data_IF_958800728612
#
_entry.id   IF_958800728612
#
_cell.length_a   1.000
_cell.length_b   1.000
_cell.length_c   1.000
_cell.angle_alpha   90.00
_cell.angle_beta   90.00
_cell.angle_gamma   90.00
#
_symmetry.space_group_name_H-M   'P 1'
#
loop_
_entity.id
_entity.type
_entity.pdbx_description
1 polymer ?
#
# COMPACT_ATOMS: atom_id res chain seq x y z
N UNK A 1 -27.58 22.72 6.76
CA UNK A 1 -27.99 21.28 6.88
C UNK A 1 -26.92 20.78 6.31
N UNK A 2 -25.81 20.81 5.69
CA UNK A 2 -24.59 20.41 5.33
C UNK A 2 -23.48 19.76 6.74
N UNK A 3 -23.51 20.33 7.46
CA UNK A 3 -22.76 20.31 8.82
C UNK A 3 -23.60 18.75 9.89
N UNK A 4 -24.77 18.49 9.84
CA UNK A 4 -24.97 17.46 10.51
C UNK A 4 -24.71 16.15 10.09
N UNK A 5 -24.83 16.11 8.53
CA UNK A 5 -24.18 14.84 7.74
C UNK A 5 -22.58 14.22 7.80
N UNK A 6 -21.67 14.88 8.19
CA UNK A 6 -20.28 14.98 8.45
C UNK A 6 -20.43 14.55 10.00
N UNK A 7 -21.04 15.05 10.71
CA UNK A 7 -21.32 14.12 11.98
C UNK A 7 -21.76 13.10 12.06
N UNK A 8 -22.76 13.07 11.65
CA UNK A 8 -23.41 11.65 11.56
C UNK A 8 -22.27 10.33 10.58
N UNK A 9 -21.49 10.81 9.51
CA UNK A 9 -20.71 9.67 8.96
C UNK A 9 -19.41 9.57 9.98
N UNK A 10 -18.80 10.23 10.29
CA UNK A 10 -17.47 10.37 11.66
C UNK A 10 -18.37 9.44 12.61
N UNK A 11 -19.26 9.47 13.72
CA UNK A 11 -19.87 8.91 14.74
C UNK A 11 -20.10 7.59 13.81
N UNK A 12 -20.82 7.33 12.48
CA UNK A 12 -20.64 5.65 12.05
C UNK A 12 -19.37 5.16 11.80
N UNK A 13 -18.43 5.98 11.49
CA UNK A 13 -16.92 5.00 11.63
C UNK A 13 -16.61 4.79 12.80
N UNK A 14 -16.42 5.78 13.69
CA UNK A 14 -16.37 4.97 15.15
C UNK A 14 -17.55 4.23 15.92
N UNK A 15 -18.61 3.72 15.38
CA UNK A 15 -19.44 3.05 15.82
C UNK A 15 -18.85 1.81 15.39
N UNK A 16 -18.80 2.02 14.42
CA UNK A 16 -18.18 0.46 13.19
C UNK A 16 -16.90 0.01 13.65
N UNK A 17 -16.18 0.79 13.56
CA UNK A 17 -14.71 0.70 14.78
C UNK A 17 -15.18 0.08 16.16
N UNK A 18 -15.65 0.49 16.54
CA UNK A 18 -16.33 -0.20 18.44
C UNK A 18 -16.98 -1.39 18.00
N UNK A 19 -17.63 -1.72 16.81
CA UNK A 19 -18.00 -2.61 16.40
C UNK A 19 -16.88 -3.73 15.63
N UNK A 20 -15.91 -3.05 15.11
CA UNK A 20 -14.84 -4.06 14.59
C UNK A 20 -14.13 -4.45 15.36
N UNK A 21 -13.87 -3.95 16.67
CA UNK A 21 -12.98 -3.98 17.89
C UNK A 21 -13.84 -5.24 18.32
N UNK A 22 -15.34 -4.93 18.82
CA UNK A 22 -15.97 -6.11 19.62
C UNK A 22 -16.00 -7.53 18.77
N UNK A 23 -16.09 -6.98 16.94
CA UNK A 23 -16.42 -8.46 16.25
C UNK A 23 -15.10 -9.44 16.19
N UNK A 24 -14.16 -8.73 16.33
CA UNK A 24 -12.65 -8.91 16.72
C UNK A 24 -12.79 -10.09 18.16
N UNK A 25 -13.14 -9.54 19.03
CA UNK A 25 -13.18 -9.52 20.67
C UNK A 25 -13.83 -10.93 20.47
N UNK A 26 -15.04 -10.93 20.26
CA UNK A 26 -16.61 -11.99 20.46
C UNK A 26 -16.27 -13.27 19.89
N UNK A 27 -15.60 -13.24 18.64
CA UNK A 27 -15.85 -14.37 17.92
C UNK A 27 -16.88 -14.97 17.54
N UNK A 28 -18.27 -14.56 17.23
CA UNK A 28 -18.86 -14.43 16.94
C UNK A 28 -19.49 -14.07 15.28
N UNK A 29 -18.65 -14.61 14.37
CA UNK A 29 -18.04 -14.45 13.32
C UNK A 29 -18.70 -15.57 12.19
N UNK A 30 -19.35 -16.79 12.66
CA UNK A 30 -20.38 -17.76 12.25
C UNK A 30 -21.42 -16.97 11.26
N UNK A 31 -22.01 -16.64 11.46
CA UNK A 31 -23.85 -16.05 10.85
C UNK A 31 -23.69 -14.68 9.98
N UNK A 32 -22.80 -14.39 9.66
CA UNK A 32 -23.33 -13.30 8.67
C UNK A 32 -22.53 -13.34 6.95
N UNK A 33 -23.08 -12.97 6.63
CA UNK A 33 -23.29 -13.02 5.50
C UNK A 33 -21.98 -11.56 4.74
N UNK A 34 -20.97 -12.31 4.62
CA UNK A 34 -19.73 -11.63 4.66
C UNK A 34 -19.92 -11.30 2.87
N UNK A 35 -20.34 -11.59 2.04
CA UNK A 35 -20.55 -11.61 1.14
C UNK A 35 -21.07 -9.85 0.56
N UNK A 36 -21.89 -9.69 0.89
CA UNK A 36 -22.39 -8.08 0.85
C UNK A 36 -21.76 -7.28 1.87
N UNK A 37 -21.55 -7.61 2.87
CA UNK A 37 -19.91 -6.80 3.47
C UNK A 37 -19.06 -6.28 2.89
N UNK A 38 -18.53 -7.35 1.91
CA UNK A 38 -16.83 -7.67 1.30
C UNK A 38 -17.17 -6.57 -0.01
N UNK A 39 -18.35 -7.05 -0.20
CA UNK A 39 -18.60 -5.60 -1.41
C UNK A 39 -19.18 -4.40 -1.43
N UNK A 40 -19.56 -4.16 -0.22
CA UNK A 40 -19.66 -2.78 0.26
C UNK A 40 -18.88 -1.98 0.74
N UNK A 41 -17.42 -2.75 1.91
CA UNK A 41 -16.60 -2.35 1.90
C UNK A 41 -15.66 -2.09 0.74
N UNK A 42 -15.47 -2.86 -0.23
CA UNK A 42 -14.50 -2.69 -1.65
C UNK A 42 -15.24 -1.99 -2.18
N UNK A 43 -16.18 -1.06 -2.63
CA UNK A 43 -17.01 -0.26 -2.93
C UNK A 43 -16.50 1.37 -2.72
N UNK A 44 -16.20 0.88 -1.67
CA UNK A 44 -15.61 2.70 -0.23
C UNK A 44 -14.80 2.77 -0.76
N UNK A 45 -14.41 1.59 -0.87
CA UNK A 45 -12.58 1.62 -0.89
C UNK A 45 -12.11 1.96 -2.49
N UNK A 46 -12.69 1.74 -3.53
CA UNK A 46 -12.83 1.91 -4.55
C UNK A 46 -12.97 3.36 -5.24
N UNK A 47 -14.15 3.86 -4.11
CA UNK A 47 -14.44 5.18 -4.24
C UNK A 47 -13.45 6.03 -3.72
N UNK A 48 -12.80 5.62 -2.73
CA UNK A 48 -11.90 6.89 -1.82
C UNK A 48 -10.39 6.30 -2.74
N UNK A 49 -9.96 5.22 -3.93
CA UNK A 49 -9.32 5.50 -4.28
C UNK A 49 -9.00 6.23 -5.36
N UNK A 50 -10.42 6.03 -6.07
CA UNK A 50 -10.73 7.37 -7.33
C UNK A 50 -10.53 8.65 -7.22
N UNK A 51 -11.16 9.06 -5.83
CA UNK A 51 -11.15 10.27 -4.94
C UNK A 51 -9.96 10.96 -4.85
N UNK A 52 -8.90 10.32 -4.50
CA UNK A 52 -7.55 10.47 -3.63
C UNK A 52 -6.65 10.32 -5.16
N UNK A 53 -7.04 10.10 -6.55
CA UNK A 53 -6.91 9.73 -7.39
C UNK A 53 -5.30 8.88 -7.37
N UNK A 54 -5.47 7.92 -6.31
CA UNK A 54 -4.32 6.76 -6.08
C UNK A 54 -4.41 5.69 -7.34
N UNK A 55 -5.59 6.07 -7.89
CA UNK A 55 -5.74 4.73 -9.30
C UNK A 55 -6.61 5.30 -10.31
N UNK A 56 -6.59 5.99 -11.41
CA UNK A 56 -7.38 6.39 -12.41
C UNK A 56 -9.18 5.43 -12.71
N UNK A 57 -8.55 4.12 -13.01
CA UNK A 57 -9.55 3.37 -13.35
C UNK A 57 -10.25 2.97 -12.43
N UNK A 58 -9.98 2.93 -11.02
CA UNK A 58 -10.23 1.86 -9.57
C UNK A 58 -9.71 0.43 -9.78
N UNK A 59 -10.90 -0.13 -9.52
CA UNK A 59 -10.14 -1.76 -9.42
C UNK A 59 -10.74 -2.43 -10.82
N UNK A 60 -11.92 -2.11 -11.79
CA UNK A 60 -12.28 -2.28 -12.56
C UNK A 60 -11.57 -2.21 -13.78
N UNK A 61 -10.27 -2.53 -13.66
CA UNK A 61 -9.37 -2.21 -14.61
C UNK A 61 -9.23 -3.10 -15.71
N UNK A 62 -9.55 -3.24 -17.19
CA UNK A 62 -9.10 -3.71 -18.14
C UNK A 62 -8.83 -3.21 -19.53
N UNK A 63 -8.55 -3.65 -20.40
CA UNK A 63 -7.71 -3.36 -21.60
C UNK A 63 -7.35 -2.71 -22.49
N UNK A 64 -9.24 -2.82 -22.74
CA UNK A 64 -10.08 -1.71 -23.43
C UNK A 64 -10.13 -0.45 -22.58
N UNK A 65 -10.14 -0.16 -21.20
CA UNK A 65 -10.06 1.16 -20.73
C UNK A 65 -8.95 1.47 -20.86
N UNK A 66 -7.91 1.25 -20.62
CA UNK A 66 -6.64 1.08 -20.46
C UNK A 66 -6.12 1.85 -21.95
N UNK A 67 -6.38 1.44 -22.51
CA UNK A 67 -6.65 2.52 -24.11
C UNK A 67 -7.25 3.68 -24.09
N UNK A 68 -8.37 3.45 -23.79
CA UNK A 68 -9.34 4.98 -23.89
C UNK A 68 -8.50 5.40 -23.18
N UNK A 69 -8.29 5.50 -21.51
CA UNK A 69 -7.52 6.02 -21.03
C UNK A 69 -5.90 6.58 -21.27
N UNK A 70 -5.29 5.94 -22.36
CA UNK A 70 -3.95 6.25 -22.74
C UNK A 70 -4.63 7.35 -24.45
N UNK A 71 -5.36 7.11 -24.60
CA UNK A 71 -5.84 8.34 -25.38
C UNK A 71 -6.39 9.75 -24.80
N UNK A 72 -7.12 9.94 -23.76
CA UNK A 72 -7.68 10.75 -23.27
C UNK A 72 -6.54 11.74 -22.08
N UNK A 73 -6.56 12.77 -22.28
CA UNK A 73 -5.89 13.84 -21.57
C UNK A 73 -5.79 14.19 -20.09
N UNK A 74 -5.74 13.74 -19.03
CA UNK A 74 -5.68 13.66 -17.78
C UNK A 74 -5.37 14.59 -17.63
N UNK A 75 -6.35 15.62 -17.45
CA UNK A 75 -6.16 17.12 -16.80
C UNK A 75 -6.07 17.39 -14.94
N UNK A 76 -6.50 16.12 -14.08
CA UNK A 76 -6.21 15.72 -13.49
C UNK A 76 -5.12 15.50 -12.46
N UNK A 77 -3.96 14.61 -13.38
CA UNK A 77 -2.81 14.51 -13.21
C UNK A 77 -2.41 15.87 -12.91
N UNK A 78 -2.58 16.38 -14.05
CA UNK A 78 -2.04 17.70 -14.78
C UNK A 78 -2.18 18.88 -14.22
N UNK A 79 -3.03 18.80 -13.30
CA UNK A 79 -3.49 19.83 -12.39
C UNK A 79 -2.55 19.53 -10.65
N UNK A 80 -2.53 18.12 -10.51
CA UNK A 80 -1.65 18.00 -9.76
C UNK A 80 0.14 18.32 -9.54
N UNK A 81 0.24 17.79 -10.58
CA UNK A 81 1.78 18.07 -11.07
C UNK A 81 1.70 19.81 -11.06
N UNK A 82 1.02 19.97 -11.69
CA UNK A 82 1.53 21.88 -11.60
C UNK A 82 1.00 22.27 -9.97
N UNK A 83 0.64 21.95 -9.31
CA UNK A 83 0.87 22.49 -8.25
C UNK A 83 1.86 22.07 -6.82
N UNK A 84 2.51 20.66 -7.51
CA UNK A 84 3.52 20.06 -7.23
C UNK A 84 4.75 20.70 -7.68
N UNK A 85 4.57 21.34 -8.98
CA UNK A 85 5.86 22.06 -9.47
C UNK A 85 5.55 23.90 -8.77
N UNK A 86 4.97 23.97 -8.35
CA UNK A 86 4.69 25.38 -7.55
C UNK A 86 5.31 25.17 -6.35
N UNK A 87 4.76 24.20 -5.30
CA UNK A 87 5.27 23.84 -4.05
C UNK A 87 7.02 23.99 -4.20
N UNK A 88 7.66 23.14 -5.04
CA UNK A 88 8.80 22.70 -5.20
C UNK A 88 9.81 24.36 -5.42
N UNK A 89 9.49 24.35 -6.79
CA UNK A 89 9.56 26.07 -7.13
C UNK A 89 9.66 26.85 -6.02
N UNK A 90 8.63 27.26 -5.57
CA UNK A 90 8.99 28.11 -3.66
C UNK A 90 9.74 27.29 -3.18
N UNK A 91 9.85 26.26 -2.67
CA UNK A 91 10.88 25.28 -1.66
C UNK A 91 12.15 26.30 -1.73
N UNK A 92 12.38 26.26 -2.98
CA UNK A 92 14.05 27.11 -3.16
C UNK A 92 14.06 28.20 -2.82
N UNK A 93 13.23 29.53 -3.05
CA UNK A 93 13.27 30.71 -2.56
C UNK A 93 13.21 31.05 -0.69
N UNK A 94 11.95 30.11 0.15
CA UNK A 94 11.47 29.81 1.50
C UNK A 94 13.20 29.42 2.19
N UNK A 95 13.99 28.19 1.18
CA UNK A 95 15.37 28.34 1.94
C UNK A 95 16.27 29.42 1.92
N UNK A 96 16.15 30.55 1.12
CA UNK A 96 17.06 31.31 0.83
C UNK A 96 16.95 32.73 2.00
N UNK A 97 15.71 32.68 2.25
CA UNK A 97 15.08 34.17 2.55
C UNK A 97 15.18 34.46 4.14
N UNK A 98 15.47 35.59 4.41
CA UNK A 98 15.35 36.39 5.62
C UNK A 98 14.73 37.41 6.10
N UNK A 99 14.62 37.71 7.16
CA UNK A 99 13.74 38.69 7.54
C UNK A 99 12.24 38.94 6.93
N UNK A 100 11.43 39.98 6.28
CA UNK A 100 10.35 40.11 5.73
C UNK A 100 10.12 39.91 4.48
N UNK A 101 11.15 39.17 3.94
CA UNK A 101 11.27 38.38 2.08
C UNK A 101 10.40 37.23 2.72
N UNK A 102 10.95 36.33 4.00
CA UNK A 102 10.53 34.84 4.25
C UNK A 102 8.61 35.08 4.82
N UNK A 103 8.38 36.58 5.20
CA UNK A 103 6.64 36.61 5.52
C UNK A 103 6.30 36.50 3.86
N UNK A 104 6.67 37.19 2.90
CA UNK A 104 6.36 37.21 1.91
C UNK A 104 6.16 35.84 0.83
N UNK A 105 7.09 35.64 1.31
CA UNK A 105 7.15 33.82 0.52
C UNK A 105 6.20 32.99 1.37
N UNK A 106 5.45 33.22 2.72
CA UNK A 106 4.89 33.18 3.19
C UNK A 106 5.21 31.37 3.90
N UNK A 107 6.66 31.84 4.45
CA UNK A 107 7.16 30.71 5.54
C UNK A 107 6.49 30.01 6.54
N UNK A 108 5.60 29.54 7.04
CA UNK A 108 4.87 28.75 8.09
C UNK A 108 5.62 28.57 9.32
N UNK A 109 6.94 28.49 9.04
CA UNK A 109 7.90 28.40 9.96
C UNK A 109 8.42 30.04 10.82
N UNK A 110 8.02 30.74 10.11
CA UNK A 110 8.51 31.50 10.30
C UNK A 110 8.95 32.39 11.83
N UNK A 111 9.75 32.78 12.23
CA UNK A 111 10.04 32.72 13.51
C UNK A 111 10.68 31.77 14.40
N UNK A 112 10.03 30.45 13.50
CA UNK A 112 10.58 28.89 14.57
C UNK A 112 12.17 28.37 14.74
N UNK A 113 12.16 28.27 15.94
CA UNK A 113 13.73 27.96 16.00
C UNK A 113 14.20 27.44 15.35
N UNK A 114 13.67 26.12 14.69
CA UNK A 114 13.63 24.75 14.47
C UNK A 114 13.58 25.08 12.71
N UNK A 115 13.42 26.35 12.16
CA UNK A 115 12.82 25.93 10.85
C UNK A 115 13.21 25.43 9.87
N UNK A 116 14.92 25.24 10.05
CA UNK A 116 15.64 24.22 9.07
C UNK A 116 15.15 23.30 8.54
N UNK A 117 14.95 22.44 10.04
CA UNK A 117 15.26 21.02 10.46
C UNK A 117 13.63 20.73 9.91
N UNK A 118 12.73 21.54 10.33
CA UNK A 118 11.37 21.46 9.92
C UNK A 118 10.81 21.50 8.24
N UNK A 119 11.81 22.42 7.62
CA UNK A 119 11.85 22.48 6.08
C UNK A 119 12.08 21.75 5.58
N UNK A 120 13.20 20.92 6.06
CA UNK A 120 13.67 19.78 5.74
C UNK A 120 12.72 18.36 5.42
N UNK A 121 12.25 18.46 6.73
CA UNK A 121 11.32 17.43 7.10
C UNK A 121 10.01 17.31 6.04
N UNK A 122 9.55 18.63 5.51
CA UNK A 122 8.53 18.96 4.80
C UNK A 122 8.56 18.54 3.42
N UNK A 123 10.04 19.05 2.63
CA UNK A 123 10.69 18.63 1.42
C UNK A 123 10.80 17.22 1.67
N UNK A 124 11.64 16.84 2.38
CA UNK A 124 11.92 14.59 1.99
C UNK A 124 10.43 14.36 1.72
N UNK A 125 9.28 14.61 2.64
CA UNK A 125 8.66 14.19 2.79
C UNK A 125 7.55 14.31 1.96
N UNK A 126 7.50 15.37 0.93
CA UNK A 126 6.63 15.27 -0.26
C UNK A 126 7.36 14.78 -1.22
N UNK A 127 8.67 14.94 -1.37
CA UNK A 127 9.21 15.13 -2.58
C UNK A 127 9.26 12.88 -2.94
N UNK A 128 9.15 12.53 -1.44
CA UNK A 128 9.53 10.43 -1.68
C UNK A 128 8.14 10.55 -1.75
N UNK A 129 6.79 11.37 -2.01
CA UNK A 129 5.68 10.82 -1.46
C UNK A 129 5.07 11.32 -3.48
N UNK A 130 5.92 12.25 -3.84
CA UNK A 130 5.82 12.81 -4.82
C UNK A 130 6.03 11.52 -6.09
N UNK A 131 7.56 11.13 -6.07
CA UNK A 131 7.82 10.58 -6.58
C UNK A 131 7.58 8.74 -6.46
N UNK A 132 6.53 8.62 -5.08
CA UNK A 132 5.96 7.23 -5.62
C UNK A 132 4.49 7.53 -6.56
N UNK A 133 3.91 8.93 -6.04
CA UNK A 133 2.49 9.29 -7.29
C UNK A 133 3.15 8.62 -8.39
N UNK A 134 4.04 9.23 -8.85
CA UNK A 134 4.80 9.44 -10.40
C UNK A 134 5.02 7.93 -10.60
N UNK A 135 5.52 7.20 -10.01
CA UNK A 135 6.28 6.26 -9.91
C UNK A 135 4.39 4.73 -10.44
N UNK A 136 3.24 5.16 -9.72
CA UNK A 136 2.40 4.51 -9.35
C UNK A 136 1.73 4.76 -10.98
N UNK A 137 1.39 6.10 -11.28
CA UNK A 137 1.07 6.40 -12.58
C UNK A 137 1.43 6.12 -14.01
N UNK A 138 2.94 5.92 -13.77
CA UNK A 138 3.54 4.86 -14.91
C UNK A 138 3.09 3.63 -14.84
N UNK A 139 3.41 2.82 -13.81
CA UNK A 139 3.20 1.67 -13.33
C UNK A 139 1.75 1.02 -14.17
N UNK A 140 0.48 2.37 -13.84
CA UNK A 140 -1.14 2.34 -14.19
C UNK A 140 -0.92 2.37 -15.52
N UNK A 141 0.07 2.81 -16.28
CA UNK A 141 -0.20 3.54 -17.98
C UNK A 141 0.71 2.40 -18.33
N UNK A 142 1.69 1.67 -17.73
CA UNK A 142 1.66 0.06 -18.51
C UNK A 142 0.93 -0.84 -18.44
N UNK A 143 -0.37 -0.61 -17.81
CA UNK A 143 -1.29 -1.97 -17.62
C UNK A 143 -0.62 -2.85 -16.19
N UNK A 144 0.51 -2.51 -15.53
CA UNK A 144 0.49 -2.67 -14.23
C UNK A 144 -0.26 -3.12 -13.78
N UNK A 145 -1.54 -3.09 -12.95
CA UNK A 145 -2.56 -3.35 -12.23
C UNK A 145 -4.00 -3.99 -13.66
N UNK A 146 -3.76 -4.60 -14.60
CA UNK A 146 -4.53 -4.97 -15.58
C UNK A 146 -4.58 -6.34 -15.28
N UNK A 147 -5.83 -7.40 -14.68
CA UNK A 147 -6.05 -8.78 -14.18
C UNK A 147 -7.12 -9.20 -13.84
N UNK A 148 -7.15 -10.30 -13.63
CA UNK A 148 -7.93 -10.98 -13.18
C UNK A 148 -8.02 -10.24 -11.38
N UNK A 149 -7.29 -10.09 -10.55
CA UNK A 149 -6.85 -10.08 -9.60
C UNK A 149 -7.06 -8.37 -9.48
N UNK A 150 -7.40 -7.36 -10.00
CA UNK A 150 -7.98 -6.30 -9.64
C UNK A 150 -9.24 -5.85 -10.05
N UNK A 151 -10.07 -7.53 -10.58
CA UNK A 151 -11.79 -7.64 -10.90
C UNK A 151 -12.37 -8.05 -9.07
N UNK A 152 -11.89 -7.52 -8.29
CA UNK A 152 -12.28 -7.82 -6.79
C UNK A 152 -13.50 -8.42 -6.95
N UNK A 153 -14.17 -7.29 -6.90
CA UNK A 153 -15.78 -7.32 -6.90
C UNK A 153 -16.50 -8.63 -8.13
N UNK A 154 -15.78 -9.15 -9.18
CA UNK A 154 -16.36 -10.60 -9.42
C UNK A 154 -15.78 -11.46 -9.15
N UNK A 155 -14.58 -11.13 -8.26
CA UNK A 155 -14.19 -12.23 -7.18
C UNK A 155 -14.99 -12.82 -6.47
N UNK A 156 -15.45 -11.61 -5.66
CA UNK A 156 -16.18 -12.24 -4.51
C UNK A 156 -17.39 -12.65 -4.48
N UNK A 157 -17.93 -12.28 -6.10
CA UNK A 157 -19.53 -12.89 -5.77
C UNK A 157 -19.31 -14.40 -6.89
N UNK A 158 -18.23 -14.07 -7.81
CA UNK A 158 -18.14 -15.30 -8.79
C UNK A 158 -17.19 -16.51 -8.14
N UNK A 159 -16.00 -15.74 -7.67
CA UNK A 159 -15.07 -16.34 -7.67
C UNK A 159 -14.26 -16.80 -8.14
N UNK A 160 -12.94 -17.54 -8.50
CA UNK A 160 -12.23 -17.85 -10.03
C UNK A 160 -12.60 -18.70 -10.84
N UNK A 161 -12.18 -18.10 -12.21
CA UNK A 161 -12.97 -18.98 -13.60
C UNK A 161 -12.21 -20.07 -13.50
N UNK A 162 -10.71 -20.34 -12.89
CA UNK A 162 -10.02 -21.90 -13.36
C UNK A 162 -9.70 -22.63 -12.63
N UNK A 163 -10.07 -22.09 -11.03
CA UNK A 163 -10.05 -23.00 -9.63
C UNK A 163 -11.30 -22.50 -8.46
N UNK A 164 -12.37 -22.81 -9.22
CA UNK A 164 -13.53 -21.80 -8.21
C UNK A 164 -13.43 -22.29 -6.92
N UNK A 165 -13.78 -21.46 -5.95
CA UNK A 165 -13.80 -21.29 -4.53
C UNK A 165 -14.60 -22.52 -3.94
N UNK A 166 -14.54 -23.46 -3.16
CA UNK A 166 -15.39 -24.17 -2.55
C UNK A 166 -15.87 -23.46 -1.48
N UNK A 167 -17.01 -23.24 -1.18
CA UNK A 167 -17.75 -22.47 -0.23
C UNK A 167 -17.21 -22.08 1.05
N UNK A 168 -16.48 -22.64 1.90
CA UNK A 168 -16.02 -22.56 3.13
C UNK A 168 -14.63 -21.55 2.69
N UNK A 169 -14.09 -22.01 1.57
CA UNK A 169 -13.20 -20.83 1.02
C UNK A 169 -13.94 -19.67 0.74
N UNK A 170 -14.80 -19.80 -0.12
CA UNK A 170 -15.15 -18.24 -0.15
C UNK A 170 -15.48 -17.22 0.87
N UNK A 171 -16.18 -18.13 1.86
CA UNK A 171 -16.98 -17.21 2.97
C UNK A 171 -15.75 -16.46 3.30
N UNK A 172 -14.28 -17.36 4.10
CA UNK A 172 -13.16 -16.89 4.07
C UNK A 172 -12.49 -15.75 3.82
N UNK A 173 -12.64 -16.01 2.19
CA UNK A 173 -12.19 -15.08 0.90
C UNK A 173 -13.01 -13.45 1.11
N UNK A 174 -14.22 -14.01 1.37
CA UNK A 174 -14.65 -12.56 1.38
C UNK A 174 -14.67 -12.06 2.71
N UNK A 175 -14.27 -13.07 3.94
CA UNK A 175 -14.37 -12.39 5.62
C UNK A 175 -12.73 -11.28 5.05
N UNK A 176 -11.86 -12.22 4.82
CA UNK A 176 -10.48 -11.23 4.55
C UNK A 176 -10.53 -10.39 3.75
N UNK A 177 -10.94 -10.17 2.51
CA UNK A 177 -11.10 -8.96 1.76
C UNK A 177 -11.84 -8.05 2.38
N UNK A 178 -12.90 -8.21 3.18
CA UNK A 178 -13.95 -7.22 4.31
C UNK A 178 -12.75 -6.69 5.24
N UNK A 179 -12.10 -7.48 6.24
CA UNK A 179 -10.99 -6.96 6.82
C UNK A 179 -10.02 -6.16 6.23
N UNK A 180 -9.55 -6.44 5.33
CA UNK A 180 -8.51 -5.30 4.38
C UNK A 180 -9.21 -4.08 4.11
N UNK A 181 -10.20 -4.25 3.54
CA UNK A 181 -11.04 -3.56 2.90
C UNK A 181 -11.18 -1.82 4.00
N UNK A 182 -11.84 -2.65 4.82
CA UNK A 182 -12.13 -1.79 6.54
C UNK A 182 -10.84 -1.38 6.77
N UNK A 183 -10.27 -2.12 7.66
CA UNK A 183 -8.69 -1.07 8.13
C UNK A 183 -8.52 -0.34 7.26
N UNK A 184 -8.54 -0.46 6.02
CA UNK A 184 -7.47 1.04 5.09
C UNK A 184 -8.70 1.73 4.82
N UNK A 185 -10.58 1.81 4.50
CA UNK A 185 -10.76 2.83 4.89
C UNK A 185 -10.87 3.23 6.18
N UNK A 186 -10.59 2.73 7.06
CA UNK A 186 -10.28 3.61 8.39
C UNK A 186 -9.15 4.37 9.12
N UNK A 187 -7.98 3.99 7.85
CA UNK A 187 -6.95 4.73 7.79
C UNK A 187 -6.40 5.62 6.75
N UNK A 188 -7.44 5.80 5.75
CA UNK A 188 -7.16 6.90 5.23
C UNK A 188 -7.93 8.19 5.33
N UNK A 189 -9.00 8.10 5.90
CA UNK A 189 -9.35 9.40 6.66
C UNK A 189 -8.53 9.94 8.46
N UNK A 190 -8.02 8.98 8.72
CA UNK A 190 -7.33 8.93 9.78
C UNK A 190 -5.75 10.16 9.36
N UNK A 191 -4.95 8.94 8.05
CA UNK A 191 -3.80 9.71 7.85
C UNK A 191 -4.07 11.15 7.21
N UNK A 192 -5.41 11.70 6.67
CA UNK A 192 -5.37 12.93 6.15
C UNK A 192 -5.43 14.25 7.68
N UNK A 193 -6.46 13.72 8.83
CA UNK A 193 -6.30 14.32 9.60
C UNK A 193 -5.18 14.50 10.32
N UNK A 194 -4.65 13.16 10.68
CA UNK A 194 -3.11 13.14 10.82
C UNK A 194 -2.37 14.23 10.29
N UNK A 195 -1.86 14.12 9.23
CA UNK A 195 -0.78 15.06 8.49
C UNK A 195 -1.59 16.66 8.20
N UNK A 196 -2.67 16.87 8.46
CA UNK A 196 -3.44 18.19 8.59
C UNK A 196 -2.81 19.05 10.11
N UNK A 197 -2.86 17.99 11.09
CA UNK A 197 -2.73 18.75 12.37
C UNK A 197 -1.34 18.71 12.19
N UNK A 198 -0.58 17.68 11.76
CA UNK A 198 1.10 18.10 11.72
C UNK A 198 1.40 19.08 11.02
N UNK A 199 1.02 19.46 9.94
CA UNK A 199 1.68 20.87 9.00
C UNK A 199 1.06 21.70 9.41
N UNK A 200 0.06 22.08 9.70
CA UNK A 200 -0.97 22.89 10.75
C UNK A 200 -0.18 23.14 11.98
N UNK A 201 0.33 22.93 12.58
CA UNK A 201 0.59 22.58 14.20
C UNK A 201 1.37 24.25 14.99
N UNK A 202 2.32 23.77 14.20
CA UNK A 202 3.44 25.27 14.08
C UNK A 202 2.66 26.26 13.81
N UNK A 203 1.87 26.50 12.99
CA UNK A 203 0.97 27.70 12.30
C UNK A 203 0.26 28.06 13.34
N UNK A 204 -0.67 27.18 14.12
CA UNK A 204 -1.91 27.56 14.98
C UNK A 204 -0.73 27.85 16.42
N UNK A 205 -0.05 27.48 16.75
CA UNK A 205 0.88 27.98 17.89
C UNK A 205 2.18 28.69 17.50
N UNK A 206 2.50 29.50 16.31
CA UNK A 206 3.21 30.72 16.73
C UNK A 206 2.54 32.07 15.91
N UNK A 207 1.23 31.56 15.69
CA UNK A 207 0.12 32.70 15.32
C UNK A 207 -0.18 33.11 16.82
N UNK A 208 -0.32 32.71 17.71
CA UNK A 208 -0.26 33.42 18.80
C UNK A 208 0.24 34.30 19.54
N UNK A 209 1.65 34.01 18.91
CA UNK A 209 3.14 34.55 19.37
C UNK A 209 3.28 36.16 18.50
N UNK A 210 2.94 36.00 17.27
CA UNK A 210 3.17 36.75 16.21
C UNK A 210 2.24 38.07 15.66
N UNK A 211 1.61 38.07 15.88
CA UNK A 211 -0.03 38.69 15.50
C UNK A 211 -0.07 39.83 14.84
N UNK A 212 0.65 39.60 13.33
CA UNK A 212 0.16 40.66 11.84
C UNK A 212 -0.67 39.99 11.22
N UNK A 213 -1.83 41.06 10.57
CA UNK A 213 -2.49 40.55 9.76
C UNK A 213 -1.75 40.25 8.40
N UNK A 214 -0.70 40.90 8.14
CA UNK A 214 0.24 40.36 6.95
C UNK A 214 0.96 39.17 6.72
N UNK A 215 0.70 38.68 7.94
CA UNK A 215 1.77 37.16 8.20
C UNK A 215 0.60 36.43 8.26
N UNK A 216 -0.74 36.48 9.05
CA UNK A 216 -1.65 35.40 8.73
C UNK A 216 -2.39 35.09 7.55
N UNK A 217 -2.44 36.32 6.36
CA UNK A 217 -2.81 36.22 5.05
C UNK A 217 -1.43 35.70 4.20
N UNK A 218 -0.85 35.62 4.41
CA UNK A 218 0.52 34.85 3.31
C UNK A 218 0.33 33.33 3.93
N UNK A 219 0.74 33.47 4.88
CA UNK A 219 0.32 32.00 5.83
C UNK A 219 -0.60 30.86 5.35
N UNK A 220 -1.75 31.24 5.69
CA UNK A 220 -3.08 30.94 5.59
C UNK A 220 -2.70 30.69 4.15
N UNK A 221 -2.53 31.85 3.47
CA UNK A 221 -2.84 31.29 1.65
C UNK A 221 -2.08 30.20 1.67
N UNK A 222 -0.63 30.00 2.08
CA UNK A 222 0.40 28.79 1.49
C UNK A 222 -0.30 27.65 2.12
N UNK A 223 -0.75 27.86 3.14
CA UNK A 223 -1.23 26.40 3.83
C UNK A 223 -2.31 25.80 2.83
N UNK A 224 -3.49 27.09 2.60
CA UNK A 224 -4.29 25.97 2.21
C UNK A 224 -4.28 25.63 0.34
N UNK A 225 -2.57 25.52 -0.03
CA UNK A 225 -2.22 25.05 -1.15
C UNK A 225 -1.25 23.70 -0.52
N UNK A 226 -0.86 23.90 0.25
CA UNK A 226 0.80 22.92 0.84
C UNK A 226 -0.34 21.63 1.49
N UNK A 227 -0.86 21.87 2.43
CA UNK A 227 -1.71 20.78 3.25
C UNK A 227 -2.79 20.04 2.54
N UNK A 228 -3.89 20.58 1.64
CA UNK A 228 -4.38 19.58 0.99
C UNK A 228 -3.80 18.39 -0.12
N UNK A 229 -2.46 19.22 -0.66
CA UNK A 229 -1.47 18.37 -1.69
C UNK A 229 -1.12 17.38 -0.97
N UNK A 230 -0.70 17.51 0.20
CA UNK A 230 0.31 16.96 1.15
C UNK A 230 -0.87 15.61 1.96
N UNK A 231 -1.55 16.00 2.14
CA UNK A 231 -2.98 15.14 2.70
C UNK A 231 -3.09 13.82 1.64
N UNK A 232 -3.76 14.52 0.57
CA UNK A 232 -4.15 13.68 -0.92
C UNK A 232 -3.18 12.84 -1.24
N UNK A 233 -1.45 13.25 -1.25
CA UNK A 233 0.05 12.39 -1.53
C UNK A 233 -0.41 11.10 -0.24
N UNK A 234 -0.79 11.79 0.69
CA UNK A 234 -0.62 10.58 1.89
C UNK A 234 -1.56 9.51 2.15
N UNK A 235 -2.31 10.52 1.17
CA UNK A 235 -3.95 9.12 1.37
C UNK A 235 -3.73 8.46 0.08
N UNK A 236 -3.15 8.95 -0.85
CA UNK A 236 -2.51 8.09 -2.10
C UNK A 236 -1.79 6.75 -1.62
N UNK A 237 -0.64 7.08 -0.87
CA UNK A 237 -0.25 6.52 -0.88
C UNK A 237 -0.35 5.38 0.04
N UNK A 238 -1.59 5.36 1.28
CA UNK A 238 -2.79 4.65 1.99
C UNK A 238 -3.37 3.66 1.33
N UNK A 239 -3.56 4.23 0.29
CA UNK A 239 -4.52 3.45 -0.97
C UNK A 239 -4.04 2.64 -1.77
N UNK A 240 -2.41 2.84 -1.82
CA UNK A 240 -1.97 1.85 -2.63
C UNK A 240 -1.64 0.90 -1.49
N UNK A 241 -1.27 1.04 -0.22
CA UNK A 241 -0.91 -0.48 0.69
C UNK A 241 -2.11 -0.89 0.52
N UNK A 242 -3.27 -0.35 0.41
CA UNK A 242 -4.48 -1.37 0.11
C UNK A 242 -4.64 -1.73 -0.67
N UNK A 243 -4.47 -1.49 -1.99
CA UNK A 243 -4.36 -1.96 -3.42
C UNK A 243 -3.16 -3.49 -3.24
N UNK A 244 -2.24 -3.25 -3.00
CA UNK A 244 -1.36 -4.04 -2.68
C UNK A 244 -1.57 -5.43 -2.23
N UNK A 245 -2.20 -5.04 -0.88
CA UNK A 245 -2.15 -6.09 0.26
C UNK A 245 -4.32 -6.85 -0.48
N UNK A 246 -4.70 -6.16 -1.07
CA UNK A 246 -5.89 -7.11 -1.66
C UNK A 246 -5.27 -7.61 -3.04
N UNK A 247 -4.71 -6.98 -3.70
CA UNK A 247 -3.70 -8.23 -5.12
C UNK A 247 -3.04 -9.51 -4.24
N UNK A 248 -2.14 -8.95 -3.37
CA UNK A 248 -1.65 -10.22 -2.32
C UNK A 248 -2.84 -11.24 -2.39
N UNK A 249 -3.57 -10.64 -1.61
CA UNK A 249 -4.87 -11.75 -1.05
C UNK A 249 -5.60 -12.40 -1.98
N UNK A 250 -5.99 -12.33 -2.89
CA UNK A 250 -6.08 -12.78 -4.10
C UNK A 250 -5.40 -13.76 -4.77
N UNK A 251 -4.18 -13.52 -5.03
CA UNK A 251 -3.29 -14.57 -4.86
C UNK A 251 -3.03 -15.70 -4.20
N UNK A 252 -3.51 -14.89 -2.85
CA UNK A 252 -2.90 -15.69 -1.68
C UNK A 252 -4.19 -17.01 -1.82
N UNK A 253 -5.16 -16.71 -1.65
CA UNK A 253 -6.77 -17.54 -2.22
C UNK A 253 -6.32 -18.54 -3.21
N UNK A 254 -5.90 -18.06 -4.68
CA UNK A 254 -5.95 -18.72 -5.74
C UNK A 254 -4.98 -19.87 -5.31
N UNK A 255 -4.05 -19.66 -4.90
CA UNK A 255 -2.74 -20.54 -4.56
C UNK A 255 -3.01 -21.71 -3.31
N UNK A 256 -4.11 -21.11 -2.71
CA UNK A 256 -4.79 -22.00 -1.25
C UNK A 256 -6.06 -23.06 -2.63
N UNK A 257 -6.36 -22.60 -3.62
CA UNK A 257 -7.29 -23.09 -3.97
C UNK A 257 -6.49 -24.64 -5.76
N UNK A 258 -5.85 -24.10 -5.90
CA UNK A 258 -4.47 -25.06 -5.99
C UNK A 258 -3.68 -25.93 -5.44
N UNK A 259 -3.64 -25.38 -3.98
CA UNK A 259 -3.04 -26.55 -2.88
C UNK A 259 -3.91 -27.47 -2.41
N UNK A 260 -5.51 -27.02 -2.72
CA UNK A 260 -6.36 -28.12 -2.17
C UNK A 260 -7.09 -28.76 -3.38
N UNK A 261 -6.55 -28.47 -4.79
CA UNK A 261 -7.15 -29.18 -5.99
C UNK A 261 -5.45 -30.37 -6.10
N UNK A 262 -4.32 -30.05 -5.67
CA UNK A 262 -2.86 -30.73 -5.77
C UNK A 262 -2.86 -31.52 -4.57
N UNK A 263 -4.03 -31.33 -3.31
CA UNK A 263 -4.23 -32.51 -2.33
C UNK A 263 -4.73 -33.40 -3.12
N UNK A 264 -6.05 -33.00 -3.44
CA UNK A 264 -6.74 -34.07 -3.92
C UNK A 264 -6.49 -35.14 -4.91
N UNK A 265 -5.91 -34.45 -6.05
CA UNK A 265 -5.02 -35.21 -7.03
C UNK A 265 -3.87 -36.29 -6.03
N UNK A 266 -3.17 -35.82 -5.05
CA UNK A 266 -2.50 -36.93 -4.46
C UNK A 266 -3.23 -38.16 -3.37
N UNK A 267 -4.43 -37.67 -2.82
CA UNK A 267 -5.35 -38.47 -2.58
C UNK A 267 -5.92 -39.49 -3.63
N UNK A 268 -6.06 -39.09 -4.11
CA UNK A 268 -6.84 -39.97 -5.71
C UNK A 268 -5.61 -40.78 -6.60
N UNK A 269 -4.91 -40.89 -6.59
CA UNK A 269 -3.24 -40.93 -7.00
C UNK A 269 -3.50 -42.57 -7.64
N UNK A 270 -4.27 -43.23 -7.48
CA UNK A 270 -4.21 -44.55 -7.74
C UNK A 270 -5.06 -45.13 -9.26
N UNK A 271 -5.21 -43.88 -9.94
CA UNK A 271 -6.12 -43.99 -11.01
C UNK A 271 -5.21 -43.80 -12.17
N UNK A 272 -4.61 -44.31 -13.07
CA UNK A 272 -4.50 -44.24 -14.43
C UNK A 272 -4.16 -43.46 -15.68
N UNK A 273 -5.70 -42.10 -15.42
CA UNK A 273 -5.99 -41.53 -16.78
C UNK A 273 -5.33 -40.03 -16.17
N UNK A 274 -5.14 -39.56 -17.14
CA UNK A 274 -4.37 -38.54 -16.99
C UNK A 274 -5.29 -36.95 -17.30
N UNK A 275 -6.59 -37.03 -16.83
CA UNK A 275 -7.54 -35.93 -17.52
C UNK A 275 -7.74 -35.03 -16.19
N UNK A 276 -7.66 -35.18 -14.71
CA UNK A 276 -7.00 -34.02 -13.35
C UNK A 276 -5.93 -33.77 -13.03
N UNK A 277 -4.88 -34.49 -13.68
CA UNK A 277 -3.36 -34.07 -13.78
C UNK A 277 -3.27 -33.37 -14.55
N UNK A 278 -3.96 -33.50 -16.28
CA UNK A 278 -3.82 -32.03 -16.98
C UNK A 278 -3.99 -30.99 -16.83
N UNK A 279 -5.40 -31.30 -15.91
CA UNK A 279 -6.27 -29.84 -15.84
C UNK A 279 -5.73 -29.03 -15.02
N UNK A 280 -4.94 -29.70 -13.68
CA UNK A 280 -4.70 -29.14 -12.91
C UNK A 280 -3.40 -28.54 -13.22
N UNK A 281 -2.29 -29.32 -14.05
CA UNK A 281 -1.02 -28.65 -14.44
C UNK A 281 -1.40 -27.41 -15.24
N UNK A 282 -2.03 -27.52 -16.07
CA UNK A 282 -2.82 -26.61 -17.19
C UNK A 282 -2.99 -25.31 -16.28
N UNK A 283 -3.72 -25.62 -15.88
CA UNK A 283 -4.51 -24.11 -14.53
C UNK A 283 -3.15 -23.72 -13.98
N UNK A 284 -2.79 -24.55 -13.30
CA UNK A 284 -1.14 -24.16 -12.44
C UNK A 284 -0.20 -23.44 -13.22
N UNK A 285 -0.16 -23.62 -14.71
CA UNK A 285 1.01 -23.24 -15.45
C UNK A 285 0.41 -21.67 -15.23
N UNK A 286 -1.08 -21.66 -16.16
CA UNK A 286 -2.11 -20.16 -16.53
C UNK A 286 -1.38 -19.25 -14.91
N UNK A 287 -1.81 -19.74 -14.06
CA UNK A 287 -1.53 -19.21 -12.75
C UNK A 287 -0.40 -18.23 -12.89
N UNK A 288 0.58 -19.61 -12.71
CA UNK A 288 1.93 -19.30 -12.29
C UNK A 288 2.46 -18.22 -13.38
N UNK A 289 2.05 -18.05 -14.58
CA UNK A 289 2.03 -17.06 -15.85
C UNK A 289 1.45 -15.66 -15.81
N UNK A 290 0.72 -15.91 -14.72
CA UNK A 290 0.02 -14.60 -14.56
C UNK A 290 0.25 -13.99 -13.36
N UNK A 291 1.02 -14.65 -12.24
CA UNK A 291 1.77 -13.99 -11.44
C UNK A 291 3.23 -13.44 -11.44
N UNK A 292 3.81 -14.25 -12.50
CA UNK A 292 5.23 -13.72 -13.03
C UNK A 292 4.86 -12.18 -13.80
N UNK A 293 3.97 -12.19 -14.73
CA UNK A 293 3.53 -11.05 -15.35
C UNK A 293 3.23 -9.57 -14.72
N UNK A 294 2.26 -10.63 -13.60
CA UNK A 294 1.93 -9.13 -12.61
C UNK A 294 2.96 -8.73 -11.85
N UNK A 295 3.63 -9.01 -11.03
CA UNK A 295 4.55 -9.20 -10.53
C UNK A 295 5.82 -8.45 -10.76
N UNK A 296 6.20 -9.00 -12.17
CA UNK A 296 6.97 -8.07 -13.16
C UNK A 296 6.96 -6.48 -13.29
N UNK A 297 5.49 -6.35 -13.27
CA UNK A 297 5.34 -4.89 -13.75
C UNK A 297 5.24 -4.18 -12.78
N UNK A 298 5.00 -4.46 -11.00
CA UNK A 298 5.00 -3.60 -10.21
C UNK A 298 5.59 -3.69 -8.93
N UNK A 299 7.27 -4.63 -9.86
CA UNK A 299 8.34 -4.85 -8.96
C UNK A 299 9.46 -3.68 -8.72
N UNK A 300 9.34 -2.97 -9.30
CA UNK A 300 10.19 -1.73 -9.32
C UNK A 300 9.46 -0.29 -8.47
N UNK A 301 7.54 -0.57 -8.74
CA UNK A 301 7.24 0.24 -7.34
C UNK A 301 7.48 -0.44 -5.71
N UNK A 302 7.44 -1.41 -5.78
CA UNK A 302 7.99 -2.28 -5.01
C UNK A 302 9.37 -1.64 -4.29
N UNK A 303 10.35 -1.73 -4.68
CA UNK A 303 11.49 -1.16 -4.68
C UNK A 303 11.74 -0.07 -3.81
N UNK A 304 10.99 1.08 -4.78
CA UNK A 304 10.93 2.34 -4.27
C UNK A 304 9.89 2.44 -2.88
N UNK A 305 9.26 1.75 -3.00
CA UNK A 305 8.56 1.37 -1.17
C UNK A 305 9.73 0.93 0.03
N UNK A 306 10.15 0.06 -0.13
CA UNK A 306 11.37 -0.23 0.71
C UNK A 306 12.65 0.21 0.80
N UNK A 307 13.15 1.01 0.02
CA UNK A 307 14.14 2.09 -0.33
C UNK A 307 13.85 3.47 0.18
N UNK A 308 13.19 4.08 -0.56
CA UNK A 308 12.39 5.36 -0.93
C UNK A 308 11.23 5.81 0.54
N UNK A 309 10.17 5.23 0.48
CA UNK A 309 9.12 5.47 1.78
C UNK A 309 9.86 5.00 3.03
N UNK A 310 10.43 4.08 3.31
CA UNK A 310 10.94 3.44 4.60
C UNK A 310 12.27 4.11 4.84
N UNK A 311 12.89 4.90 3.90
CA UNK A 311 14.23 5.31 4.24
C UNK A 311 13.40 7.02 4.74
N UNK A 312 12.27 7.38 4.49
CA UNK A 312 11.49 8.88 4.53
C UNK A 312 10.76 8.37 6.04
N UNK A 313 10.77 7.40 6.53
CA UNK A 313 10.15 7.03 8.24
C UNK A 313 11.54 7.07 9.35
N UNK A 314 12.38 6.75 8.39
CA UNK A 314 13.84 6.31 9.10
C UNK A 314 14.25 8.43 9.50
N UNK A 315 14.32 8.99 8.56
CA UNK A 315 14.39 10.56 8.67
C UNK A 315 13.89 11.05 9.44
N UNK A 316 12.36 11.02 9.02
CA UNK A 316 11.25 11.25 10.71
C UNK A 316 11.51 10.72 11.66
N UNK A 317 12.02 9.64 12.31
CA UNK A 317 12.17 9.25 13.73
C UNK A 317 13.40 10.17 14.06
N UNK A 318 14.25 9.92 13.22
CA UNK A 318 15.66 10.35 13.44
C UNK A 318 15.75 11.72 13.61
N UNK A 319 15.03 12.89 12.82
CA UNK A 319 14.74 14.11 13.03
C UNK A 319 14.13 14.43 14.70
N UNK A 320 12.54 13.76 14.79
CA UNK A 320 12.37 13.76 15.60
C UNK A 320 12.65 13.09 17.16
N UNK A 321 13.63 12.48 17.23
CA UNK A 321 13.78 11.58 18.80
C UNK A 321 15.06 11.98 18.78
N UNK A 322 16.54 11.76 17.60
CA UNK A 322 17.80 12.75 18.13
C UNK A 322 17.89 14.05 18.01
N UNK A 323 17.56 14.70 16.85
CA UNK A 323 17.85 15.87 16.41
C UNK A 323 17.02 16.99 17.71
N UNK A 324 15.94 16.58 17.51
CA UNK A 324 14.82 16.84 18.28
C UNK A 324 14.25 18.37 18.03
N UNK A 325 12.73 18.66 18.36
CA UNK A 325 13.09 19.97 17.78
C UNK A 325 12.54 20.45 19.08
N UNK A 326 12.60 21.80 19.43
CA UNK A 326 12.01 22.72 20.32
C UNK A 326 10.81 22.54 21.12
N UNK A 327 9.93 21.79 20.17
CA UNK A 327 8.37 21.51 20.93
C UNK A 327 8.31 20.07 20.88
N UNK A 328 8.27 19.29 22.01
CA UNK A 328 7.93 18.12 22.11
C UNK A 328 6.42 17.39 21.46
N UNK A 329 5.57 18.24 21.29
CA UNK A 329 4.50 17.75 20.87
C UNK A 329 4.83 17.50 19.06
N UNK A 330 5.61 18.25 18.54
CA UNK A 330 6.02 18.17 17.27
C UNK A 330 6.62 17.37 17.09
N UNK A 331 7.83 16.78 18.10
CA UNK A 331 8.92 15.52 17.92
C UNK A 331 7.90 14.45 17.67
N UNK A 332 6.60 14.68 18.46
CA UNK A 332 6.14 13.41 18.82
C UNK A 332 5.00 13.20 17.32
N UNK A 333 4.78 14.16 16.83
CA UNK A 333 4.17 13.85 15.52
C UNK A 333 5.01 13.49 14.57
N UNK A 334 6.01 14.23 14.26
CA UNK A 334 6.78 13.46 13.29
C UNK A 334 7.46 12.23 13.58
N UNK A 335 7.55 11.76 14.71
CA UNK A 335 8.19 9.96 14.97
C UNK A 335 7.08 9.23 14.60
N UNK A 336 5.89 10.40 15.22
CA UNK A 336 4.42 9.12 15.03
C UNK A 336 4.24 8.89 13.85
N UNK A 337 4.38 9.76 12.41
CA UNK A 337 4.54 9.48 11.19
C UNK A 337 5.41 8.89 10.54
N UNK A 338 7.00 8.58 11.58
CA UNK A 338 7.46 7.53 11.19
C UNK A 338 7.15 6.19 10.95
N UNK A 339 6.74 6.10 12.73
CA UNK A 339 6.02 4.79 13.06
C UNK A 339 5.09 4.36 12.30
N UNK A 340 4.31 5.23 11.50
CA UNK A 340 3.46 4.92 11.40
C UNK A 340 3.19 4.34 10.00
N UNK A 341 3.74 4.79 9.08
CA UNK A 341 5.12 4.55 7.72
C UNK A 341 5.34 3.16 7.95
N UNK A 342 6.64 2.68 8.75
CA UNK A 342 7.19 1.63 9.26
C UNK A 342 6.33 0.19 8.94
N UNK A 343 4.80 0.32 10.42
CA UNK A 343 4.48 -0.33 10.53
C UNK A 343 3.32 -0.84 9.40
N UNK A 344 3.06 0.56 8.40
CA UNK A 344 2.33 0.39 7.31
C UNK A 344 2.69 -0.62 6.23
N UNK A 345 4.09 -0.03 6.14
CA UNK A 345 5.30 -1.28 5.07
C UNK A 345 5.35 -2.44 5.54
N UNK A 346 5.11 -2.81 7.25
CA UNK A 346 5.80 -4.43 7.47
C UNK A 346 4.29 -5.30 7.54
N UNK A 347 3.53 -4.60 7.80
CA UNK A 347 1.79 -4.98 7.61
C UNK A 347 1.68 -5.71 5.59
N UNK A 348 1.78 -4.67 4.98
CA UNK A 348 2.27 -5.08 3.37
C UNK A 348 2.60 -6.20 3.39
N UNK A 349 4.08 -6.11 4.24
CA UNK A 349 5.27 -6.75 3.92
C UNK A 349 4.84 -7.99 4.05
N UNK A 350 4.37 -8.67 5.43
CA UNK A 350 3.99 -9.46 5.71
C UNK A 350 2.78 -10.54 4.85
N UNK A 351 1.91 -9.89 4.54
CA UNK A 351 1.21 -10.12 3.84
C UNK A 351 1.37 -10.53 2.42
N UNK A 352 2.32 -9.99 2.05
CA UNK A 352 3.31 -10.63 0.65
C UNK A 352 4.25 -11.77 1.06
N UNK A 353 4.51 -11.55 2.27
CA UNK A 353 5.67 -13.21 2.79
C UNK A 353 4.68 -13.92 3.01
N UNK A 354 3.54 -14.07 3.52
CA UNK A 354 2.01 -14.92 3.50
C UNK A 354 2.30 -15.77 1.90
N UNK A 355 2.09 -14.98 0.64
CA UNK A 355 1.77 -15.28 -0.68
C UNK A 355 2.99 -16.41 -0.74
N UNK A 356 4.56 -15.77 -1.17
CA UNK A 356 5.59 -16.75 -1.03
C UNK A 356 5.86 -17.82 -0.30
N UNK A 357 5.77 -18.09 0.92
CA UNK A 357 5.63 -18.76 1.89
C UNK A 357 5.00 -19.71 1.10
N UNK A 358 3.08 -19.85 1.03
CA UNK A 358 2.29 -20.48 0.46
C UNK A 358 3.06 -21.06 -1.10
N UNK A 359 3.15 -20.15 -2.00
CA UNK A 359 4.50 -20.64 -3.12
C UNK A 359 5.43 -22.11 -2.38
N UNK A 360 6.18 -21.54 -1.70
CA UNK A 360 7.39 -22.75 -1.44
C UNK A 360 6.96 -23.69 -0.82
N UNK A 361 5.58 -23.54 -0.17
CA UNK A 361 5.01 -24.97 0.33
C UNK A 361 4.46 -26.06 -0.30
N UNK A 362 4.80 -25.82 -1.68
CA UNK A 362 3.77 -26.16 -2.96
C UNK A 362 5.00 -27.05 -3.56
N UNK A 363 6.15 -26.85 -3.21
CA UNK A 363 6.85 -27.89 -3.90
C UNK A 363 6.77 -29.01 -3.50
N UNK A 364 7.11 -29.50 -2.36
CA UNK A 364 6.91 -30.31 -1.60
C UNK A 364 5.63 -31.76 -2.18
N UNK A 365 4.79 -30.97 -2.65
CA UNK A 365 3.34 -31.51 -2.93
C UNK A 365 3.19 -32.24 -4.31
N UNK A 366 3.83 -31.24 -5.11
CA UNK A 366 3.98 -31.42 -6.52
C UNK A 366 5.35 -32.50 -6.72
N UNK A 367 6.32 -32.52 -5.79
CA UNK A 367 7.15 -33.21 -5.79
C UNK A 367 6.78 -34.55 -5.52
N UNK A 368 5.64 -34.75 -4.87
CA UNK A 368 4.83 -35.82 -4.00
C UNK A 368 3.98 -37.03 -5.68
N UNK A 369 3.16 -35.30 -6.21
CA UNK A 369 2.48 -36.06 -7.32
C UNK A 369 3.59 -36.33 -8.60
N UNK A 370 4.82 -35.93 -9.55
CA UNK A 370 5.67 -35.96 -9.85
C UNK A 370 6.05 -37.51 -9.84
N UNK A 371 6.29 -37.56 -8.40
CA UNK A 371 7.14 -39.06 -7.51
C UNK A 371 5.71 -40.39 -8.15
N UNK A 372 4.61 -40.03 -7.69
CA UNK A 372 3.69 -40.80 -7.59
C UNK A 372 3.09 -40.94 -9.23
N UNK A 373 2.56 -39.85 -10.50
CA UNK A 373 2.37 -40.30 -11.01
C UNK A 373 2.59 -40.87 -12.13
N UNK A 374 1.72 -42.12 -12.44
CA UNK A 374 2.06 -42.47 -14.24
C UNK A 374 1.67 -41.62 -15.56
N UNK A 375 1.98 -41.03 -15.31
CA UNK A 375 1.67 -39.66 -16.44
C UNK A 375 2.80 -40.00 -17.79
N UNK A 376 1.97 -39.23 -18.82
CA UNK A 376 2.98 -39.15 -20.20
C UNK A 376 4.32 -38.37 -19.51
N UNK A 377 5.37 -38.78 -20.65
CA UNK A 377 6.87 -37.91 -20.17
C UNK A 377 6.63 -36.65 -20.62
N UNK A 378 5.43 -36.05 -21.50
CA UNK A 378 5.12 -34.35 -22.04
C UNK A 378 4.45 -33.65 -20.54
N UNK A 379 4.38 -34.69 -20.20
CA UNK A 379 3.64 -34.33 -18.69
C UNK A 379 4.18 -34.29 -17.75
N UNK A 380 5.07 -34.82 -17.39
CA UNK A 380 5.86 -35.14 -16.28
C UNK A 380 7.50 -33.80 -16.51
N UNK A 381 7.36 -33.52 -17.72
CA UNK A 381 8.40 -32.16 -18.44
C UNK A 381 7.77 -30.66 -17.64
N UNK A 382 6.03 -31.06 -18.12
CA UNK A 382 5.28 -29.53 -17.34
C UNK A 382 5.41 -29.79 -15.82
N UNK A 383 4.95 -31.14 -15.10
CA UNK A 383 5.13 -31.03 -14.13
C UNK A 383 6.43 -30.44 -13.57
N UNK A 384 7.70 -30.53 -14.15
CA UNK A 384 8.65 -30.23 -13.74
C UNK A 384 9.20 -28.46 -13.83
N UNK A 385 8.19 -28.36 -14.87
CA UNK A 385 8.40 -26.84 -15.33
C UNK A 385 7.53 -25.90 -14.19
N UNK A 386 6.81 -26.88 -13.13
CA UNK A 386 6.02 -26.05 -12.21
C UNK A 386 7.06 -26.21 -11.21
N UNK A 387 7.49 -27.67 -11.02
CA UNK A 387 8.56 -27.40 -9.96
C UNK A 387 9.37 -26.57 -9.62
N UNK A 388 10.21 -26.45 -11.15
CA UNK A 388 11.59 -25.17 -11.22
C UNK A 388 10.51 -23.64 -10.76
N UNK A 389 9.50 -23.50 -11.15
CA UNK A 389 9.07 -21.96 -10.73
C UNK A 389 8.54 -22.07 -9.43
N UNK A 390 8.00 -23.30 -8.40
CA UNK A 390 7.97 -23.23 -7.06
C UNK A 390 9.08 -22.63 -6.46
N UNK A 391 10.43 -22.88 -7.17
CA UNK A 391 12.01 -22.73 -6.46
C UNK A 391 12.78 -21.47 -6.79
N UNK A 392 11.74 -20.88 -8.15
CA UNK A 392 13.30 -19.83 -8.35
C UNK A 392 12.69 -18.42 -7.38
N UNK A 393 13.67 -18.25 -7.34
CA UNK A 393 13.34 -16.78 -6.49
C UNK A 393 12.49 -15.79 -6.63
N UNK A 394 12.52 -15.56 -7.55
CA UNK A 394 11.34 -14.63 -8.70
C UNK A 394 9.94 -15.07 -8.49
N UNK A 395 9.52 -16.29 -8.37
CA UNK A 395 7.85 -16.93 -8.07
C UNK A 395 7.40 -16.16 -6.34
N UNK A 396 6.81 -14.92 -7.16
CA UNK A 396 6.22 -14.70 -5.33
C UNK A 396 6.22 -13.00 -5.62
N UNK A 397 6.04 -11.89 -4.96
CA UNK A 397 6.07 -11.20 -4.85
C UNK A 397 7.69 -9.88 -4.63
N UNK A 398 8.25 -9.99 -5.69
CA UNK A 398 9.56 -9.21 -6.16
C UNK A 398 9.65 -7.67 -5.35
N UNK A 399 10.72 -7.71 -4.80
CA UNK A 399 11.39 -6.32 -4.78
C UNK A 399 12.23 -6.39 -5.65
N UNK A 400 11.82 -5.13 -7.08
CA UNK A 400 12.99 -5.35 -8.01
C UNK A 400 13.36 -6.47 -8.84
N UNK A 401 14.79 -6.43 -8.72
CA UNK A 401 15.81 -7.81 -9.35
C UNK A 401 16.22 -8.14 -7.96
N UNK A 402 16.15 -8.13 -6.90
CA UNK A 402 16.73 -8.41 -5.41
C UNK A 402 16.05 -9.95 -5.22
N UNK A 403 15.07 -9.78 -5.22
CA UNK A 403 14.63 -11.15 -5.25
C UNK A 403 12.65 -10.98 -4.69
N UNK A 404 12.31 -12.23 -4.20
CA UNK A 404 11.31 -11.99 -3.34
C UNK A 404 10.87 -12.22 -1.85
N UNK A 405 9.35 -11.33 -1.42
CA UNK A 405 9.41 -10.94 -0.40
C UNK A 405 9.06 -12.23 0.41
N UNK A 406 10.34 -12.82 1.38
CA UNK A 406 9.91 -14.09 2.11
C UNK A 406 9.74 -13.42 3.71
N UNK A 407 9.78 -14.14 4.70
CA UNK A 407 9.44 -13.97 5.94
C UNK A 407 10.55 -13.31 6.49
N UNK A 408 11.86 -14.49 6.23
CA UNK A 408 13.31 -13.73 6.23
C UNK A 408 13.77 -12.52 5.89
N UNK A 409 13.51 -11.97 4.76
CA UNK A 409 13.24 -11.00 4.37
C UNK A 409 12.88 -9.96 5.38
N UNK A 410 11.55 -9.60 5.44
CA UNK A 410 11.04 -8.69 6.18
C UNK A 410 11.67 -8.58 8.01
N UNK A 411 12.23 -10.29 8.62
CA UNK A 411 12.86 -9.76 9.71
C UNK A 411 14.32 -9.00 9.22
N UNK A 412 14.91 -9.63 8.32
CA UNK A 412 16.38 -9.25 7.67
C UNK A 412 16.18 -7.34 7.71
N UNK A 413 15.24 -6.74 6.68
CA UNK A 413 14.77 -5.28 6.60
C UNK A 413 14.51 -4.69 7.80
N UNK A 414 14.26 -5.24 9.01
CA UNK A 414 13.67 -4.88 10.20
C UNK A 414 14.64 -4.69 11.31
N UNK A 415 15.82 -5.94 11.25
CA UNK A 415 17.27 -5.51 11.44
C UNK A 415 17.60 -4.48 11.04
N UNK A 416 18.15 -4.43 9.58
CA UNK A 416 18.57 -3.02 9.08
C UNK A 416 18.16 -1.92 8.93
N UNK A 417 16.87 -1.55 9.12
CA UNK A 417 16.47 -0.68 9.80
C UNK A 417 16.53 -0.06 10.74
N UNK A 418 16.67 -1.38 11.67
CA UNK A 418 17.17 -0.68 13.32
C UNK A 418 18.31 -0.35 13.35
N UNK A 419 19.14 -1.23 13.00
CA UNK A 419 20.74 -1.41 12.73
C UNK A 419 21.25 0.53 11.84
N UNK A 420 20.26 0.60 10.89
CA UNK A 420 20.38 2.05 10.30
C UNK A 420 20.41 2.78 11.51
N UNK A 421 18.91 3.16 12.00
CA UNK A 421 18.49 4.09 13.15
C UNK A 421 19.81 3.93 14.05
N UNK A 422 20.41 2.56 14.62
CA UNK A 422 21.28 3.09 15.52
C UNK A 422 22.54 3.74 15.39
N UNK A 423 22.60 3.42 13.64
CA UNK A 423 23.72 3.93 13.28
C UNK A 423 23.74 5.56 13.01
N UNK A 424 22.35 5.69 13.00
CA UNK A 424 22.61 7.41 12.45
C UNK A 424 22.44 8.15 14.08
N UNK A 425 21.90 7.74 15.22
CA UNK A 425 21.96 7.80 16.68
C UNK A 425 23.86 8.15 16.99
N UNK A 426 24.72 6.95 16.85
CA UNK A 426 25.43 6.99 17.27
C UNK A 426 26.68 8.05 16.49
N UNK A 427 26.22 8.37 15.32
CA UNK A 427 26.97 9.34 14.28
C UNK A 427 26.55 10.58 14.13
N UNK A 428 25.42 11.19 14.35
CA UNK A 428 24.95 12.52 14.44
C UNK A 428 24.66 12.74 15.82
N UNK A 429 24.18 11.97 16.78
CA UNK A 429 23.59 12.21 18.26
C UNK A 429 24.46 13.04 19.06
N UNK A 430 26.09 12.95 18.51
CA UNK A 430 27.17 13.73 18.92
C UNK A 430 27.58 14.90 17.78
N UNK A 431 26.55 15.56 16.74
CA UNK A 431 27.00 16.64 16.15
C UNK A 431 25.92 17.33 16.48
N UNK A 432 25.07 17.37 17.48
CA UNK A 432 23.89 18.22 17.85
C UNK A 432 24.11 17.71 19.74
#
# INVERSE_FOLDING_TARGET
MKQKLAGSRLVLLFSDLWKFAQLIFRQQLNDHDFEQLALSATETMEHQIVFYFALRLGFDQSVEKLVEMKRQFDLKNWFLRFFILINLSRAYPVFSAEGDTAIYLGDPLFASKDKVVLKIVVVVGTAVMYFAHEGIMLVERQGGFVGEAMRIKDLIKNGFSHFPFVAPQQKDFNRTCYYVCLFWNFSCPLIILYVTILYNYELVINLYNHFSFKTLFFEVAWTLTLTPLVALLAAQLVCLGAVSCLYTTVHHYHMGSLKNATSLLLKSNDKPYNSDIRFITRHATVLFNEMDLNFRKIRFLIFYFYTGVALQSLWFIQFAIIIGNHSVVMDTLIAGLGIIIITHTLIISLVCARLTNKVRRLYPMWHQVYLKSKATIIMKLKMIEILNRTTLPTTGFQIGDFGAITTDFVLIFLLEFASMMMMLSCNFGSFF
#
